data_IF_699094538098
#
_entry.id   IF_699094538098
#
_cell.length_a   1.000
_cell.length_b   1.000
_cell.length_c   1.000
_cell.angle_alpha   90.00
_cell.angle_beta   90.00
_cell.angle_gamma   90.00
#
_symmetry.space_group_name_H-M   'P 1'
#
loop_
_entity.id
_entity.type
_entity.pdbx_description
1 polymer ?
#
# COMPACT_ATOMS: atom_id res chain seq x y z
N UNK A 1 21.49 -4.58 -14.52
CA UNK A 1 20.63 -4.20 -14.41
C UNK A 1 19.75 -3.44 -13.49
N UNK A 2 19.09 -2.69 -13.81
CA UNK A 2 18.01 -1.45 -13.03
C UNK A 2 17.51 -2.45 -12.05
N UNK A 3 17.53 -1.33 -10.74
CA UNK A 3 17.15 -1.83 -9.93
C UNK A 3 15.89 -0.42 -9.55
N UNK A 4 14.60 -0.11 -9.22
CA UNK A 4 14.17 0.99 -9.26
C UNK A 4 14.01 1.02 -7.02
N UNK A 5 14.88 2.38 -7.15
CA UNK A 5 14.35 3.22 -6.14
C UNK A 5 12.84 3.75 -5.62
N UNK A 6 12.09 3.26 -4.68
CA UNK A 6 10.56 3.18 -4.22
C UNK A 6 10.79 4.31 -2.77
N UNK A 7 10.34 5.14 -2.57
CA UNK A 7 10.19 5.59 -1.14
C UNK A 7 8.41 5.93 -1.28
N UNK A 8 8.28 5.20 0.22
CA UNK A 8 6.87 5.18 0.03
C UNK A 8 6.25 6.04 1.82
N UNK A 9 5.80 6.88 1.38
CA UNK A 9 5.86 7.96 3.13
C UNK A 9 4.36 7.39 3.81
N UNK A 10 4.41 6.53 4.63
CA UNK A 10 3.03 5.77 4.87
C UNK A 10 2.68 6.54 6.16
N UNK A 11 1.40 7.41 5.58
CA UNK A 11 0.44 8.43 6.13
C UNK A 11 -0.87 8.07 7.18
N UNK A 12 -1.33 7.99 7.96
CA UNK A 12 -2.44 8.10 8.53
C UNK A 12 -3.91 8.24 7.49
N UNK A 13 -4.02 9.00 6.96
CA UNK A 13 -4.83 9.76 5.86
C UNK A 13 -4.35 9.09 4.24
N UNK A 14 -3.64 9.18 4.44
CA UNK A 14 -2.83 9.21 2.84
C UNK A 14 -1.51 8.46 2.84
N UNK A 15 -1.28 7.70 1.97
CA UNK A 15 0.47 6.79 1.75
C UNK A 15 0.73 7.99 0.16
N UNK A 16 2.52 8.47 0.24
CA UNK A 16 2.65 9.40 -1.02
C UNK A 16 3.51 8.08 -1.44
N UNK A 17 3.48 7.76 -3.16
CA UNK A 17 5.07 6.76 -3.45
C UNK A 17 5.53 7.62 -4.17
N UNK A 18 7.13 7.60 -3.89
CA UNK A 18 8.03 8.50 -4.50
C UNK A 18 8.91 7.35 -5.35
N UNK A 19 9.39 7.97 -6.71
CA UNK A 19 10.11 6.77 -7.36
C UNK A 19 11.40 8.11 -7.61
N UNK A 20 12.78 7.03 -7.01
CA UNK A 20 14.14 8.40 -7.92
C UNK A 20 13.93 8.23 -8.51
N UNK A 21 14.03 9.96 -9.22
CA UNK A 21 14.45 10.91 -10.94
C UNK A 21 12.61 10.71 -11.05
N UNK A 22 11.72 10.79 -10.45
CA UNK A 22 10.36 11.32 -10.65
C UNK A 22 9.85 11.89 -10.09
N UNK A 23 10.51 12.15 -8.36
CA UNK A 23 9.38 12.41 -7.77
C UNK A 23 8.32 11.70 -7.21
N UNK A 24 7.42 12.53 -6.49
CA UNK A 24 6.25 11.69 -6.46
C UNK A 24 5.31 11.43 -7.87
N UNK A 25 4.68 9.57 -7.60
CA UNK A 25 4.45 9.27 -8.62
C UNK A 25 3.01 8.95 -8.35
N UNK A 26 2.70 8.73 -7.04
CA UNK A 26 0.82 8.35 -6.61
C UNK A 26 1.05 9.26 -5.16
N UNK A 27 -0.55 9.37 -5.20
CA UNK A 27 -0.90 9.93 -3.75
C UNK A 27 -2.48 9.14 -3.71
N UNK A 28 -2.35 8.20 -2.74
CA UNK A 28 -3.50 7.26 -2.25
C UNK A 28 -4.18 7.12 -1.08
N UNK A 29 -5.29 7.62 -0.96
CA UNK A 29 -5.84 7.05 0.19
C UNK A 29 -4.95 5.92 1.31
N UNK A 30 -4.81 6.43 2.68
CA UNK A 30 -4.44 5.15 3.43
C UNK A 30 -5.51 4.53 4.00
N UNK A 31 -6.39 3.26 2.75
CA UNK A 31 -7.44 2.87 3.25
C UNK A 31 -7.54 1.33 1.98
N UNK A 32 -8.47 0.55 2.54
CA UNK A 32 -8.31 -0.78 1.87
C UNK A 32 -9.49 -1.43 2.46
N UNK A 33 -10.29 -2.01 1.26
CA UNK A 33 -11.49 -2.59 0.53
C UNK A 33 -11.94 -3.74 1.18
N UNK A 34 -12.07 -4.23 2.46
CA UNK A 34 -12.01 -6.03 2.21
C UNK A 34 -13.30 -6.11 2.41
N UNK A 35 -13.51 -7.80 2.24
CA UNK A 35 -14.51 -8.93 2.02
C UNK A 35 -14.86 -9.13 3.18
N UNK A 36 -15.76 -8.71 4.33
CA UNK A 36 -16.02 -9.14 5.52
C UNK A 36 -16.70 -10.89 5.59
N UNK A 37 -16.86 -11.55 4.51
CA UNK A 37 -17.62 -12.76 4.24
C UNK A 37 -16.34 -13.87 4.82
N UNK A 38 -15.01 -13.94 4.11
CA UNK A 38 -14.08 -14.41 3.80
C UNK A 38 -13.73 -14.75 5.21
N UNK A 39 -13.20 -16.27 5.51
CA UNK A 39 -12.69 -16.38 7.30
C UNK A 39 -11.21 -15.75 6.24
N UNK A 40 -10.29 -15.90 5.48
CA UNK A 40 -9.08 -15.17 5.30
C UNK A 40 -9.49 -13.61 5.09
N UNK A 41 -8.15 -12.96 5.05
CA UNK A 41 -8.41 -11.59 4.70
C UNK A 41 -8.25 -11.22 3.19
N UNK A 42 -9.36 -10.83 2.28
CA UNK A 42 -9.38 -10.98 1.02
C UNK A 42 -9.36 -9.18 0.91
N UNK A 43 -8.64 -8.93 0.41
CA UNK A 43 -8.64 -7.74 -0.08
C UNK A 43 -8.70 -7.23 -1.47
N UNK A 44 -10.09 -6.67 -1.24
CA UNK A 44 -10.70 -5.99 -2.70
C UNK A 44 -10.22 -5.33 -3.55
N UNK A 45 -9.89 -3.93 -2.65
CA UNK A 45 -9.11 -2.74 -3.63
C UNK A 45 -8.46 -1.57 -2.29
N UNK A 46 -7.42 -1.48 -3.10
CA UNK A 46 -6.74 -0.22 -2.25
C UNK A 46 -6.80 1.17 -2.48
N UNK A 47 -6.90 2.31 -1.75
CA UNK A 47 -6.52 3.64 -2.19
C UNK A 47 -7.64 4.16 -2.76
N UNK A 48 -7.19 4.49 -3.34
CA UNK A 48 -8.56 5.45 -4.59
C UNK A 48 -9.50 4.73 -5.25
N UNK A 49 -9.40 3.32 -5.36
CA UNK A 49 -10.11 2.63 -5.67
C UNK A 49 -10.68 1.99 -4.44
N UNK A 50 -10.28 1.56 -3.58
CA UNK A 50 -11.03 0.96 -2.24
C UNK A 50 -11.95 2.05 -1.99
N UNK A 51 -11.55 3.51 -1.79
CA UNK A 51 -12.88 4.70 -1.90
C UNK A 51 -14.06 4.63 -2.41
N UNK A 52 -13.46 4.05 -3.59
CA UNK A 52 -14.62 4.56 -4.56
C UNK A 52 -15.72 3.10 -4.85
N UNK A 53 -15.07 1.90 -4.40
CA UNK A 53 -15.82 0.73 -4.06
C UNK A 53 -16.77 0.55 -2.73
N UNK A 54 -16.20 1.68 -1.59
CA UNK A 54 -16.88 1.71 -0.25
C UNK A 54 -18.18 2.21 -0.71
N UNK A 55 -17.82 3.30 -0.82
CA UNK A 55 -18.94 4.32 -1.84
C UNK A 55 -20.10 4.02 -2.31
N UNK A 56 -19.54 2.99 -3.18
CA UNK A 56 -20.53 2.42 -4.11
C UNK A 56 -21.18 1.20 -3.56
N UNK A 57 -21.02 0.32 -2.83
CA UNK A 57 -21.56 -0.72 -1.83
C UNK A 57 -21.43 -0.95 -0.57
N UNK A 58 -21.81 -0.02 0.26
CA UNK A 58 -21.98 0.02 1.55
C UNK A 58 -22.69 -1.46 2.01
N UNK A 59 -22.09 -1.97 3.24
CA UNK A 59 -22.79 -3.44 3.76
C UNK A 59 -22.16 -4.27 3.26
N UNK A 60 -21.46 -4.16 2.06
CA UNK A 60 -20.87 -5.49 1.26
C UNK A 60 -19.34 -5.73 1.43
N UNK A 61 -18.82 -4.49 1.56
CA UNK A 61 -17.25 -4.41 1.77
C UNK A 61 -17.30 -3.54 3.22
N UNK A 62 -16.13 -3.93 3.91
CA UNK A 62 -15.21 -3.06 5.25
C UNK A 62 -14.21 -2.21 4.47
N UNK A 63 -14.63 -0.82 4.92
CA UNK A 63 -13.19 -0.29 5.23
C UNK A 63 -12.45 -0.40 6.07
N UNK A 64 -10.96 -0.60 5.96
CA UNK A 64 -10.42 -0.21 6.67
C UNK A 64 -8.73 0.23 6.64
N UNK A 65 -8.77 0.97 7.69
CA UNK A 65 -7.70 2.22 8.01
C UNK A 65 -6.64 1.22 8.41
N UNK A 66 -5.54 1.10 7.49
CA UNK A 66 -4.42 0.09 8.34
C UNK A 66 -3.27 1.14 9.44
N UNK A 67 -3.84 2.55 9.06
CA UNK A 67 -2.72 3.17 10.42
C UNK A 67 -4.26 3.77 11.11
N UNK A 68 -3.46 4.12 12.41
CA UNK A 68 -4.27 5.15 13.72
C UNK A 68 -3.43 5.62 14.06
N UNK A 69 -3.69 7.37 14.20
CA UNK A 69 -2.82 8.19 14.79
C UNK A 69 -1.36 8.13 14.10
N UNK A 70 -0.79 7.46 13.13
CA UNK A 70 0.21 7.24 12.62
C UNK A 70 1.23 6.10 13.13
N UNK A 71 -0.07 5.04 13.63
CA UNK A 71 0.66 3.97 14.06
C UNK A 71 -0.28 2.40 13.14
N UNK A 72 0.53 1.93 12.92
CA UNK A 72 -0.15 0.76 11.97
C UNK A 72 -1.38 -0.18 13.21
N UNK A 73 -1.72 -0.07 12.67
CA UNK A 73 -2.83 -0.87 13.78
C UNK A 73 -3.00 -2.14 12.66
N UNK A 74 -3.21 -2.60 11.83
CA UNK A 74 -2.98 -3.81 10.90
C UNK A 74 -2.07 -4.08 9.92
N UNK A 75 -1.51 -4.80 10.49
CA UNK A 75 -0.28 -5.36 9.84
C UNK A 75 -0.30 -6.33 8.28
N UNK A 76 -1.00 -7.16 8.84
CA UNK A 76 -1.36 -7.75 7.44
C UNK A 76 -1.97 -6.76 6.31
N UNK A 77 -3.10 -6.23 6.37
CA UNK A 77 -3.75 -4.78 5.52
C UNK A 77 -2.58 -4.02 5.44
N UNK A 78 -2.02 -3.50 5.92
CA UNK A 78 -0.86 -2.59 5.86
C UNK A 78 0.01 -2.98 4.17
N UNK A 79 0.60 -4.43 5.11
CA UNK A 79 1.62 -5.15 3.81
C UNK A 79 0.84 -5.70 2.47
N UNK A 80 -0.46 -5.91 2.72
CA UNK A 80 -1.28 -5.86 0.99
C UNK A 80 -1.22 -4.50 0.48
N UNK A 81 -1.89 -3.40 1.23
CA UNK A 81 -1.67 -2.43 0.59
C UNK A 81 -0.66 -1.69 -0.28
N UNK A 82 0.30 -2.08 0.90
CA UNK A 82 1.56 -1.74 0.27
C UNK A 82 2.34 -2.42 -0.98
N UNK A 83 2.16 -3.65 -0.85
CA UNK A 83 3.00 -4.49 -2.08
C UNK A 83 1.70 -3.70 -3.24
N UNK A 84 0.41 -3.54 -3.10
CA UNK A 84 -0.20 -3.20 -4.20
C UNK A 84 0.37 -1.74 -4.78
N UNK A 85 0.49 -1.12 -4.02
CA UNK A 85 0.86 0.20 -4.35
C UNK A 85 2.38 0.31 -5.05
N UNK A 86 3.17 -1.04 -4.53
CA UNK A 86 4.66 -1.08 -5.18
C UNK A 86 4.39 -1.56 -6.56
N UNK A 87 3.68 -2.57 -6.68
CA UNK A 87 3.08 -3.11 -7.83
C UNK A 87 2.89 -1.79 -9.05
N UNK A 88 1.80 -1.69 -8.64
CA UNK A 88 1.44 0.20 -9.59
C UNK A 88 2.51 0.88 -10.15
N UNK A 89 3.27 0.65 -8.84
CA UNK A 89 4.57 2.11 -9.35
C UNK A 89 5.55 1.31 -10.03
N UNK A 90 5.71 0.02 -10.03
CA UNK A 90 6.74 -0.44 -10.84
C UNK A 90 6.20 -1.37 -11.86
N UNK A 91 4.71 -1.68 -11.94
CA UNK A 91 4.50 -2.06 -13.14
C UNK A 91 4.57 -3.61 -13.38
N UNK A 92 4.33 -4.44 -14.34
CA UNK A 92 4.36 -5.95 -13.97
C UNK A 92 5.80 -6.40 -14.46
N UNK A 93 6.62 -5.61 -14.29
CA UNK A 93 8.32 -6.01 -14.25
C UNK A 93 8.29 -6.98 -14.05
N UNK A 94 8.95 -8.35 -14.30
CA UNK A 94 8.93 -9.33 -13.53
C UNK A 94 10.55 -9.22 -12.96
N UNK A 95 11.76 -8.62 -13.56
CA UNK A 95 12.74 -8.49 -13.54
C UNK A 95 13.62 -7.41 -12.71
N UNK A 96 12.21 -6.33 -12.40
CA UNK A 96 12.04 -5.41 -11.82
C UNK A 96 11.94 -5.84 -9.61
N UNK A 97 13.45 -5.30 -9.37
CA UNK A 97 13.42 -5.66 -7.83
C UNK A 97 13.78 -4.29 -7.50
N UNK A 98 12.58 -3.83 -7.24
CA UNK A 98 13.02 -2.34 -6.57
C UNK A 98 13.22 -2.66 -4.90
N UNK A 99 13.88 -1.38 -4.43
CA UNK A 99 14.66 -0.68 -3.31
C UNK A 99 13.14 0.09 -2.80
N UNK A 100 13.01 -0.59 -1.59
CA UNK A 100 11.26 0.15 -1.00
C UNK A 100 12.62 0.61 0.46
N UNK A 101 12.32 1.88 0.78
CA UNK A 101 11.86 2.97 1.90
C UNK A 101 10.86 3.06 2.73
N UNK A 102 10.19 2.62 3.61
CA UNK A 102 8.84 2.62 4.06
C UNK A 102 9.47 3.62 5.56
N UNK A 103 8.58 5.04 5.42
CA UNK A 103 8.70 5.48 6.37
C UNK A 103 7.29 6.00 6.58
N UNK A 104 7.02 5.14 7.95
CA UNK A 104 6.14 5.63 8.99
C UNK A 104 6.26 6.34 10.48
N UNK A 105 5.55 7.19 11.23
CA UNK A 105 5.96 8.04 12.22
C UNK A 105 5.87 6.74 13.26
N UNK A 106 7.07 7.22 14.29
CA UNK A 106 7.85 8.09 14.28
C UNK A 106 9.36 7.09 13.45
N UNK A 107 9.81 6.84 11.96
CA UNK A 107 10.59 6.09 11.69
C UNK A 107 10.57 6.01 10.56
N UNK A 108 11.49 5.29 10.17
CA UNK A 108 11.53 4.95 8.24
C UNK A 108 12.38 3.34 8.15
N UNK A 109 11.44 2.03 7.56
CA UNK A 109 12.30 0.94 7.67
C UNK A 109 12.04 1.18 6.29
N UNK A 110 13.86 0.23 5.99
CA UNK A 110 14.11 -0.76 4.93
C UNK A 110 13.38 -2.26 4.39
N UNK A 111 12.86 -2.16 3.58
CA UNK A 111 12.16 -3.40 2.48
C UNK A 111 12.70 -3.49 1.26
N UNK A 112 13.23 -4.72 1.61
CA UNK A 112 14.17 -5.09 0.19
C UNK A 112 12.69 -6.56 -0.23
N UNK A 113 12.02 -6.68 -1.49
CA UNK A 113 11.40 -7.18 -2.05
C UNK A 113 12.02 -8.57 -2.56
N UNK A 114 13.11 -8.71 -2.27
CA UNK A 114 13.51 -10.32 -2.65
C UNK A 114 13.14 -11.45 -2.33
N UNK A 115 12.66 -11.05 -1.10
CA UNK A 115 11.78 -11.81 -0.10
C UNK A 115 11.08 -12.78 -0.96
N UNK A 116 10.73 -12.53 -1.87
CA UNK A 116 10.01 -12.80 -2.37
C UNK A 116 8.74 -13.25 -2.24
N UNK A 117 8.79 -13.60 -1.66
CA UNK A 117 7.89 -13.64 -1.24
C UNK A 117 7.06 -13.59 -2.16
#
# INVERSE_FOLDING_TARGET
>A
MFTKDIGIDLGTANTLVYMKGRGIIMREPSVVAVDPRSDELRVRSVGHEAKAVIGRAPGSIVAVRPLKDGVIADFDVTAAMLQSFIRQACGNSILARPRVVICVPPGCLLYTSDAAD
#
